data_IF_889557623692
#
_entry.id   IF_889557623692
#
_cell.length_a   1.000
_cell.length_b   1.000
_cell.length_c   1.000
_cell.angle_alpha   90.00
_cell.angle_beta   90.00
_cell.angle_gamma   90.00
#
_symmetry.space_group_name_H-M   'P 1'
#
loop_
_entity.id
_entity.type
_entity.pdbx_description
1 polymer ?
#
# COMPACT_ATOMS: atom_id res chain seq x y z
N UNK A 1 -10.31 14.09 -6.90
CA UNK A 1 -10.60 13.83 -8.45
C UNK A 1 -12.57 13.83 -8.51
N UNK A 2 -12.61 14.69 -9.77
CA UNK A 2 -14.36 14.65 -9.83
C UNK A 2 -15.36 13.35 -9.93
N UNK A 3 -16.09 13.48 -9.83
CA UNK A 3 -16.74 12.59 -9.84
C UNK A 3 -16.71 11.58 -11.35
N UNK A 4 -16.14 12.32 -12.36
CA UNK A 4 -15.87 11.69 -13.98
C UNK A 4 -14.79 11.83 -14.17
N UNK A 5 -13.60 11.59 -12.89
CA UNK A 5 -12.31 11.28 -13.20
C UNK A 5 -11.96 10.09 -12.58
N UNK A 6 -10.93 9.42 -12.78
CA UNK A 6 -10.23 8.14 -11.99
C UNK A 6 -8.69 8.22 -12.20
N UNK A 7 -7.73 8.55 -11.46
CA UNK A 7 -6.54 8.12 -11.62
C UNK A 7 -6.08 6.55 -11.50
N UNK A 8 -4.91 6.36 -12.62
CA UNK A 8 -5.11 4.64 -12.85
C UNK A 8 -3.57 5.14 -13.07
N UNK A 9 -2.74 4.12 -12.56
CA UNK A 9 -1.43 3.37 -12.72
C UNK A 9 -1.33 2.27 -12.71
N UNK A 10 0.47 1.88 -12.84
CA UNK A 10 0.36 0.19 -13.01
C UNK A 10 1.80 0.52 -11.99
N UNK A 11 1.78 -0.47 -11.10
CA UNK A 11 3.18 -0.27 -10.55
C UNK A 11 3.47 -2.32 -10.74
N UNK A 12 5.02 -1.81 -10.65
CA UNK A 12 6.04 -3.14 -11.27
C UNK A 12 7.45 -2.60 -10.89
N UNK A 13 7.95 -3.83 -11.01
CA UNK A 13 9.36 -3.98 -11.15
C UNK A 13 10.39 -3.52 -12.27
N UNK A 14 11.27 -2.40 -12.05
CA UNK A 14 12.33 -1.89 -12.89
C UNK A 14 12.57 -2.84 -13.86
N UNK A 15 12.90 -3.79 -13.67
CA UNK A 15 13.17 -5.00 -14.79
C UNK A 15 12.52 -5.02 -15.85
N UNK A 16 11.25 -5.38 -15.18
CA UNK A 16 9.85 -5.70 -16.15
C UNK A 16 10.01 -4.31 -17.11
N UNK A 17 9.77 -2.94 -16.25
CA UNK A 17 9.10 -1.84 -17.48
C UNK A 17 10.63 -2.33 -18.60
N UNK A 18 11.79 -2.23 -18.45
CA UNK A 18 13.17 -2.23 -18.82
C UNK A 18 12.72 -3.03 -19.67
N UNK A 19 12.53 -4.24 -19.65
CA UNK A 19 12.66 -5.65 -20.60
C UNK A 19 11.46 -5.67 -21.73
N UNK A 20 10.40 -4.79 -21.10
CA UNK A 20 9.44 -4.59 -22.52
C UNK A 20 9.62 -3.66 -23.43
N UNK A 21 10.98 -2.80 -23.16
CA UNK A 21 11.58 -1.76 -24.57
C UNK A 21 10.22 -1.06 -25.01
N UNK A 22 9.50 -0.46 -24.21
CA UNK A 22 7.93 0.08 -24.73
C UNK A 22 8.58 1.53 -23.99
N UNK A 23 7.63 2.75 -24.83
CA UNK A 23 7.30 3.55 -24.21
C UNK A 23 6.37 3.71 -22.83
N UNK A 24 6.60 4.31 -22.09
CA UNK A 24 5.77 4.04 -20.81
C UNK A 24 3.90 4.76 -21.13
N UNK A 25 3.81 5.06 -21.89
CA UNK A 25 2.28 5.27 -22.54
C UNK A 25 2.02 4.18 -23.26
N UNK A 26 2.52 3.24 -24.20
CA UNK A 26 2.10 2.03 -24.60
C UNK A 26 2.18 0.89 -23.44
N UNK A 27 3.20 1.13 -22.67
CA UNK A 27 3.36 -0.22 -21.76
C UNK A 27 2.14 0.06 -20.99
N UNK A 28 1.89 1.58 -20.28
CA UNK A 28 0.77 1.86 -19.45
C UNK A 28 -1.07 0.73 -20.38
N UNK A 29 -0.96 1.47 -21.89
CA UNK A 29 -2.30 1.04 -22.39
C UNK A 29 -2.20 -0.56 -22.68
N UNK A 30 -1.24 -1.24 -22.81
CA UNK A 30 -0.53 -2.43 -23.36
C UNK A 30 -1.43 -3.05 -22.07
N UNK A 31 -0.59 -2.48 -20.58
CA UNK A 31 -1.14 -3.04 -19.60
C UNK A 31 -2.82 -3.20 -18.79
N UNK A 32 -3.18 -1.84 -19.39
CA UNK A 32 -4.93 -1.97 -19.27
C UNK A 32 -5.31 -2.81 -20.12
N UNK A 33 -5.43 -3.42 -21.51
CA UNK A 33 -5.69 -4.12 -22.34
C UNK A 33 -5.96 -5.32 -22.12
N UNK A 34 -4.38 -5.78 -21.30
CA UNK A 34 -4.21 -7.33 -20.87
C UNK A 34 -5.41 -7.40 -19.62
N UNK A 35 -5.64 -6.86 -19.28
CA UNK A 35 -6.87 -7.15 -17.79
C UNK A 35 -8.28 -6.67 -18.16
N UNK A 36 -9.22 -7.81 -18.69
CA UNK A 36 -10.34 -7.60 -19.04
C UNK A 36 -10.83 -6.99 -18.17
N UNK A 37 -11.13 -6.81 -16.61
CA UNK A 37 -12.35 -6.21 -15.96
C UNK A 37 -11.72 -4.59 -16.44
N UNK A 38 -10.62 -3.52 -16.42
CA UNK A 38 -9.96 -2.69 -16.70
C UNK A 38 -10.60 -2.50 -18.20
N UNK A 39 -9.90 -3.14 -18.90
CA UNK A 39 -10.21 -2.69 -20.50
C UNK A 39 -11.92 -2.70 -20.32
N UNK A 40 -12.64 -3.21 -20.09
CA UNK A 40 -14.07 -2.74 -19.96
C UNK A 40 -14.46 -1.71 -19.41
N UNK A 41 -13.60 -1.63 -18.34
CA UNK A 41 -14.10 0.22 -17.49
C UNK A 41 -13.68 0.83 -18.28
N UNK A 42 -12.69 1.08 -19.08
CA UNK A 42 -12.15 2.02 -20.05
C UNK A 42 -12.68 2.09 -21.30
N UNK A 43 -13.52 1.50 -21.35
CA UNK A 43 -13.93 1.23 -23.24
C UNK A 43 -14.25 2.71 -23.55
N UNK A 44 -14.78 3.55 -22.93
CA UNK A 44 -15.21 5.00 -23.03
C UNK A 44 -14.53 6.27 -21.96
N UNK A 45 -13.57 5.78 -21.48
CA UNK A 45 -12.83 6.54 -20.82
C UNK A 45 -11.80 7.19 -21.71
N UNK A 46 -11.58 8.83 -21.80
CA UNK A 46 -10.38 9.69 -22.52
C UNK A 46 -9.14 9.58 -21.49
N UNK A 47 -8.26 9.57 -22.08
CA UNK A 47 -7.03 10.04 -21.36
C UNK A 47 -6.88 11.34 -20.84
N UNK A 48 -6.76 12.20 -19.72
CA UNK A 48 -6.93 13.49 -19.72
C UNK A 48 -5.61 14.19 -19.23
N UNK A 49 -4.41 13.21 -18.93
CA UNK A 49 -3.40 13.79 -18.72
C UNK A 49 -1.98 13.00 -19.36
N UNK A 50 -0.69 13.87 -19.45
CA UNK A 50 0.10 12.89 -19.95
C UNK A 50 0.75 11.34 -18.56
N UNK A 51 1.38 10.68 -19.51
CA UNK A 51 1.91 9.17 -18.40
C UNK A 51 2.94 10.43 -17.94
N UNK A 52 2.35 9.83 -15.83
CA UNK A 52 3.79 10.35 -15.22
C UNK A 52 4.61 9.17 -15.23
N UNK A 53 5.91 8.94 -15.08
CA UNK A 53 6.89 7.47 -14.48
C UNK A 53 7.63 8.18 -13.09
N UNK A 54 7.13 7.51 -12.38
CA UNK A 54 7.74 7.71 -10.99
C UNK A 54 9.09 6.41 -10.61
N UNK A 55 10.36 7.07 -10.06
CA UNK A 55 10.86 5.69 -9.68
C UNK A 55 11.57 5.58 -8.22
N UNK A 56 12.31 4.45 -7.77
CA UNK A 56 12.18 4.51 -6.49
C UNK A 56 11.39 4.65 -5.60
N UNK A 57 10.74 3.79 -5.47
CA UNK A 57 9.43 3.19 -4.64
C UNK A 57 9.40 3.11 -3.13
N UNK A 58 10.51 2.70 -2.74
CA UNK A 58 11.29 2.29 -1.15
C UNK A 58 12.42 2.81 -0.75
N UNK A 59 12.57 4.02 -0.01
CA UNK A 59 13.54 4.48 0.38
C UNK A 59 13.15 4.64 2.11
N UNK A 60 14.53 4.72 3.14
CA UNK A 60 14.47 5.21 4.04
C UNK A 60 15.86 6.33 4.89
N UNK A 61 15.68 7.41 5.03
CA UNK A 61 16.65 8.03 5.42
C UNK A 61 17.45 7.68 6.48
N UNK A 62 18.72 7.61 6.78
CA UNK A 62 19.43 6.63 8.06
C UNK A 62 19.36 7.74 8.77
N UNK A 63 18.83 9.23 8.88
CA UNK A 63 18.85 10.20 10.06
C UNK A 63 18.07 10.63 9.87
N UNK A 64 16.60 10.62 11.01
CA UNK A 64 15.61 11.91 10.79
C UNK A 64 15.91 12.77 11.11
N UNK A 65 16.80 13.29 12.14
CA UNK A 65 17.18 14.30 12.89
C UNK A 65 18.40 14.97 12.38
N UNK A 66 19.08 15.95 13.02
CA UNK A 66 20.28 16.38 13.10
C UNK A 66 20.37 18.18 14.42
N UNK A 67 21.50 18.26 14.43
CA UNK A 67 21.28 19.77 14.69
C UNK A 67 20.64 20.82 14.03
N UNK A 68 19.60 21.22 14.13
CA UNK A 68 18.49 22.15 14.04
C UNK A 68 17.72 21.95 12.89
N UNK A 69 17.88 20.49 12.60
CA UNK A 69 16.73 20.04 11.55
C UNK A 69 15.98 18.38 12.15
N UNK A 70 14.73 18.48 11.34
CA UNK A 70 14.41 17.61 11.46
C UNK A 70 13.51 16.62 10.01
N UNK A 71 13.52 15.75 9.65
CA UNK A 71 12.78 15.64 8.31
C UNK A 71 11.42 14.55 8.48
N UNK A 72 10.62 15.18 7.83
CA UNK A 72 9.44 14.51 8.10
C UNK A 72 8.72 13.95 6.46
N UNK A 73 7.53 13.56 6.19
CA UNK A 73 7.12 13.20 5.48
C UNK A 73 7.62 12.02 4.31
N UNK A 74 8.00 12.06 2.73
CA UNK A 74 8.76 11.64 1.93
C UNK A 74 10.13 12.21 2.13
N UNK A 75 10.78 13.18 2.34
CA UNK A 75 12.24 13.48 2.95
C UNK A 75 12.42 12.29 4.00
N UNK A 76 11.52 11.84 5.05
CA UNK A 76 12.23 10.67 6.21
C UNK A 76 12.10 9.32 5.53
N UNK A 77 11.25 9.42 4.40
CA UNK A 77 11.10 8.10 3.84
C UNK A 77 9.98 7.79 3.25
N UNK A 78 9.88 7.24 2.03
CA UNK A 78 8.54 6.66 1.50
C UNK A 78 8.68 5.39 1.27
N UNK A 79 7.59 4.43 1.16
CA UNK A 79 7.12 2.98 1.25
C UNK A 79 5.92 2.94 -0.13
N UNK A 80 6.42 2.14 -0.65
CA UNK A 80 5.51 1.08 -1.62
C UNK A 80 3.78 1.73 -1.24
N UNK A 81 3.16 2.43 -2.14
CA UNK A 81 1.81 2.55 -2.57
C UNK A 81 0.89 2.03 -2.58
N UNK A 82 1.01 0.55 -2.07
CA UNK A 82 -0.02 -0.38 -2.44
C UNK A 82 -1.12 -0.12 -1.20
N UNK A 83 -0.91 -0.08 -0.03
CA UNK A 83 -1.59 0.46 1.17
C UNK A 83 -2.42 2.36 0.99
N UNK A 84 -1.49 2.52 0.53
CA UNK A 84 -1.84 4.68 0.41
C UNK A 84 -1.32 4.68 1.42
N UNK A 85 -0.30 4.31 2.44
CA UNK A 85 0.15 4.67 3.73
C UNK A 85 1.01 6.14 3.07
N UNK A 86 1.55 6.82 2.69
CA UNK A 86 2.41 7.80 2.43
C UNK A 86 1.49 8.97 2.94
N UNK A 87 0.88 9.60 2.35
CA UNK A 87 -0.26 10.39 3.00
C UNK A 87 -0.54 10.28 4.62
N UNK A 88 -0.30 9.34 5.33
CA UNK A 88 -0.82 9.19 6.58
C UNK A 88 0.46 9.37 7.35
N UNK A 89 1.74 8.48 6.43
CA UNK A 89 3.08 8.84 6.94
C UNK A 89 3.60 10.41 7.18
N UNK A 90 3.10 11.18 6.22
CA UNK A 90 3.11 12.40 5.89
C UNK A 90 2.39 13.48 6.87
N UNK A 91 1.55 12.81 7.16
CA UNK A 91 0.62 13.98 8.05
C UNK A 91 1.32 13.47 9.85
N UNK A 92 1.28 12.28 9.83
CA UNK A 92 1.62 12.12 11.84
C UNK A 92 3.08 12.63 11.19
N UNK A 93 3.81 12.11 10.61
CA UNK A 93 5.61 12.97 11.13
C UNK A 93 5.08 14.77 10.80
N UNK A 94 4.63 15.31 10.17
CA UNK A 94 4.56 16.80 10.08
C UNK A 94 3.67 17.10 11.27
N UNK A 95 2.74 16.41 11.78
CA UNK A 95 2.00 17.03 13.13
C UNK A 95 3.35 17.01 14.27
N UNK A 96 4.06 15.53 14.28
CA UNK A 96 4.64 15.45 15.62
C UNK A 96 6.02 16.09 15.55
N UNK A 97 6.75 16.85 14.48
CA UNK A 97 7.77 17.39 13.91
C UNK A 97 7.27 19.13 14.51
N UNK A 98 5.90 19.59 14.02
CA UNK A 98 5.12 20.56 14.85
C UNK A 98 5.64 20.74 15.96
N UNK A 99 5.07 19.90 16.81
CA UNK A 99 4.89 19.41 18.46
C UNK A 99 6.32 20.26 18.94
N UNK A 100 7.33 19.57 18.21
CA UNK A 100 8.18 19.50 18.90
C UNK A 100 9.23 20.50 18.68
N UNK A 101 8.88 21.40 17.35
CA UNK A 101 9.73 22.60 16.96
C UNK A 101 8.86 23.55 18.53
N UNK A 102 7.73 23.14 18.33
CA UNK A 102 6.96 24.42 19.29
C UNK A 102 7.29 24.15 20.71
N UNK A 103 7.77 22.97 21.00
CA UNK A 103 8.85 23.05 22.15
C UNK A 103 9.77 23.10 22.41
N UNK A 104 10.41 22.84 21.52
CA UNK A 104 12.11 23.58 21.06
C UNK A 104 12.31 24.92 21.08
N UNK A 105 11.56 25.22 20.25
CA UNK A 105 11.75 26.71 20.64
C UNK A 105 12.13 27.87 21.39
N UNK A 106 11.02 27.35 22.57
CA UNK A 106 11.23 27.92 23.96
C UNK A 106 12.01 27.41 24.80
N UNK A 107 12.35 25.98 24.61
CA UNK A 107 13.36 25.03 25.61
C UNK A 107 13.75 24.21 24.71
N UNK A 108 15.35 24.71 24.34
CA UNK A 108 16.01 24.43 23.34
C UNK A 108 17.38 22.94 24.27
N UNK A 109 17.29 23.36 24.87
CA UNK A 109 18.10 21.99 25.62
C UNK A 109 17.39 20.63 25.84
N UNK A 110 16.14 20.38 24.99
CA UNK A 110 14.72 19.31 25.34
C UNK A 110 14.96 18.67 23.64
N UNK A 111 15.46 19.95 22.74
CA UNK A 111 15.66 19.12 21.81
C UNK A 111 16.25 17.56 21.22
N UNK A 112 17.11 17.66 21.68
CA UNK A 112 18.24 16.14 21.68
C UNK A 112 17.27 14.95 21.81
N UNK A 113 16.28 15.30 22.99
CA UNK A 113 15.42 14.19 24.08
C UNK A 113 14.39 13.97 22.92
N UNK A 114 14.03 14.99 22.58
CA UNK A 114 12.57 14.86 21.46
C UNK A 114 12.91 14.41 20.10
N UNK A 115 13.96 14.94 19.64
CA UNK A 115 14.33 14.48 18.23
C UNK A 115 14.46 13.10 18.43
N UNK A 116 15.12 12.42 18.99
CA UNK A 116 15.31 10.80 19.40
C UNK A 116 14.13 10.10 19.58
N UNK A 117 12.89 11.11 19.97
CA UNK A 117 11.77 10.27 20.31
C UNK A 117 10.88 9.95 19.59
N UNK A 118 11.45 11.03 18.44
CA UNK A 118 10.54 11.16 17.09
C UNK A 118 11.24 10.41 16.02
N UNK A 119 12.38 10.20 16.00
CA UNK A 119 13.14 9.61 15.41
C UNK A 119 12.48 7.51 15.19
N UNK A 120 12.40 7.57 16.82
CA UNK A 120 12.35 5.98 17.40
C UNK A 120 10.55 5.88 16.78
N UNK A 121 9.63 6.82 17.46
CA UNK A 121 8.41 6.75 16.68
C UNK A 121 8.16 6.16 14.95
N UNK A 122 9.02 7.66 14.56
CA UNK A 122 8.79 7.27 12.94
C UNK A 122 8.87 5.97 12.43
N UNK A 123 10.34 5.77 12.97
CA UNK A 123 10.72 4.73 12.26
C UNK A 123 9.89 3.27 12.71
N UNK A 124 9.54 3.39 13.78
CA UNK A 124 8.60 2.30 14.19
C UNK A 124 7.37 2.25 13.09
N UNK A 125 6.48 3.30 13.02
CA UNK A 125 5.50 3.49 11.59
C UNK A 125 6.16 2.89 10.54
N UNK A 126 6.59 2.94 10.19
CA UNK A 126 7.98 2.53 8.89
C UNK A 126 8.21 1.07 9.06
N UNK A 127 8.33 0.57 10.10
CA UNK A 127 8.55 -0.89 10.15
C UNK A 127 7.19 -1.63 9.52
N UNK A 128 6.81 -1.20 10.47
CA UNK A 128 4.91 -1.75 10.25
C UNK A 128 4.36 -1.60 9.36
N UNK A 129 4.44 -0.86 8.40
CA UNK A 129 3.98 -0.47 7.11
C UNK A 129 5.37 -1.43 6.38
N UNK A 130 6.18 -1.01 6.55
CA UNK A 130 7.51 -1.86 5.38
C UNK A 130 7.41 -3.82 5.64
N UNK A 131 7.16 -4.03 7.16
CA UNK A 131 7.03 -5.65 7.31
C UNK A 131 5.04 -6.10 6.04
N UNK A 132 4.09 -4.97 6.29
CA UNK A 132 2.86 -5.71 5.52
C UNK A 132 3.03 -5.32 3.84
N UNK A 133 3.91 -4.20 3.38
CA UNK A 133 4.58 -4.41 2.14
C UNK A 133 5.27 -5.58 1.89
N UNK A 134 5.99 -6.05 2.77
CA UNK A 134 6.60 -6.90 2.53
C UNK A 134 6.59 -8.51 2.22
N UNK A 135 5.37 -8.23 3.02
CA UNK A 135 4.42 -9.60 3.17
C UNK A 135 3.61 -9.61 1.66
N UNK A 136 2.78 -8.41 1.46
CA UNK A 136 2.10 -8.51 0.28
C UNK A 136 2.94 -9.15 -0.79
N UNK A 137 4.13 -9.63 -1.03
CA UNK A 137 5.29 -9.40 -2.31
C UNK A 137 4.76 -11.03 -2.31
N UNK A 138 4.53 -11.48 -1.55
CA UNK A 138 4.28 -13.02 -0.94
C UNK A 138 2.68 -13.83 -1.08
N UNK A 139 3.09 -15.16 -1.65
CA UNK A 139 1.96 -15.91 -2.01
C UNK A 139 0.63 -16.54 -1.46
N UNK A 140 1.30 -16.31 -0.23
CA UNK A 140 0.98 -16.90 0.96
C UNK A 140 0.08 -15.65 1.75
N UNK A 141 0.62 -14.50 1.82
CA UNK A 141 0.34 -13.55 2.33
C UNK A 141 -1.07 -13.06 1.49
N UNK A 142 -1.06 -12.90 0.19
CA UNK A 142 -2.11 -13.17 -0.77
C UNK A 142 -3.81 -13.58 -0.39
N UNK A 143 -3.47 -14.94 -0.16
CA UNK A 143 -4.08 -16.06 -0.52
C UNK A 143 -4.70 -15.73 1.25
N UNK A 144 -4.47 -15.12 2.33
CA UNK A 144 -4.54 -15.40 3.73
C UNK A 144 -5.39 -14.15 3.84
N UNK A 145 -4.85 -12.69 3.03
CA UNK A 145 -5.40 -11.76 3.23
C UNK A 145 -6.73 -11.45 2.42
N UNK A 146 -6.94 -12.38 0.98
CA UNK A 146 -8.33 -12.05 -0.05
C UNK A 146 -9.07 -13.11 0.51
N UNK A 147 -8.60 -13.89 1.44
CA UNK A 147 -9.84 -14.83 2.22
C UNK A 147 -10.28 -14.53 3.75
N UNK A 148 -10.90 -13.17 4.04
CA UNK A 148 -10.57 -13.19 5.59
C UNK A 148 -11.89 -13.76 5.81
N UNK A 149 -11.30 -14.45 6.89
CA UNK A 149 -12.44 -15.09 7.89
C UNK A 149 -12.57 -14.37 9.50
N UNK A 150 -13.50 -13.77 9.96
CA UNK A 150 -13.51 -13.10 11.40
C UNK A 150 -13.74 -14.59 12.27
N UNK A 151 -12.25 -14.91 12.35
CA UNK A 151 -11.70 -15.26 13.81
C UNK A 151 -11.01 -14.06 14.38
N UNK A 152 -11.44 -14.73 15.95
CA UNK A 152 -10.70 -13.67 16.42
C UNK A 152 -10.88 -12.03 16.13
N UNK A 153 -11.52 -11.45 15.25
CA UNK A 153 -11.07 -10.05 14.83
C UNK A 153 -10.16 -9.60 14.11
N UNK A 154 -9.83 -10.41 13.41
CA UNK A 154 -8.50 -10.86 12.68
C UNK A 154 -8.85 -9.44 11.37
N UNK A 155 -9.72 -9.90 10.77
CA UNK A 155 -10.09 -8.22 9.33
C UNK A 155 -10.06 -7.11 10.28
N UNK A 156 -10.97 -6.44 11.11
CA UNK A 156 -10.85 -5.25 11.52
C UNK A 156 -9.07 -5.11 12.56
N UNK A 157 -8.57 -6.29 12.58
CA UNK A 157 -7.26 -5.11 13.02
C UNK A 157 -6.38 -4.95 12.14
N UNK A 158 -6.52 -5.81 10.93
CA UNK A 158 -6.01 -5.59 9.81
C UNK A 158 -6.29 -4.11 9.49
N UNK A 159 -7.49 -4.17 9.08
CA UNK A 159 -7.83 -2.67 8.37
C UNK A 159 -7.47 -1.52 9.29
N UNK A 160 -7.22 -1.71 10.96
CA UNK A 160 -7.17 -0.74 11.64
C UNK A 160 -5.48 -0.42 11.51
N UNK A 161 -4.97 -1.51 11.38
CA UNK A 161 -3.88 -1.25 11.19
C UNK A 161 -3.53 -0.32 9.58
N UNK A 162 -4.22 -0.85 8.53
CA UNK A 162 -4.40 0.10 7.03
C UNK A 162 -4.68 1.23 7.09
N UNK A 163 -5.16 1.31 8.37
CA UNK A 163 -6.21 3.11 8.18
C UNK A 163 -5.24 3.80 9.41
N UNK A 164 -4.11 3.35 9.96
CA UNK A 164 -3.17 4.62 10.23
C UNK A 164 -2.75 4.27 11.97
N UNK A 165 -3.50 2.36 11.83
CA UNK A 165 -3.27 2.46 13.76
C UNK A 165 -1.92 1.76 14.14
N UNK A 166 -0.65 2.40 14.32
CA UNK A 166 0.36 2.15 14.44
C UNK A 166 1.20 0.70 15.86
N UNK A 167 -0.45 0.08 15.86
CA UNK A 167 0.00 -1.05 16.78
C UNK A 167 0.06 -0.50 18.10
N UNK A 168 0.02 0.87 19.03
CA UNK A 168 -0.05 1.11 20.39
C UNK A 168 -1.19 -0.01 21.15
N UNK A 169 -2.13 -0.73 20.37
CA UNK A 169 -2.87 -1.56 21.37
C UNK A 169 -2.58 -2.68 21.46
N UNK A 170 -2.39 -3.40 22.98
CA UNK A 170 -2.10 -4.98 22.91
C UNK A 170 -3.09 -5.98 21.93
N UNK A 171 -4.24 -5.27 21.92
CA UNK A 171 -4.96 -6.09 21.31
C UNK A 171 -4.95 -6.46 19.81
N UNK A 172 -4.55 -5.31 19.00
CA UNK A 172 -3.88 -5.30 17.68
C UNK A 172 -2.61 -5.80 17.34
N UNK A 173 -1.53 -5.64 18.83
CA UNK A 173 -0.17 -6.44 18.23
C UNK A 173 -0.30 -7.74 18.53
N UNK A 174 -1.13 -8.58 19.25
CA UNK A 174 -1.52 -9.81 19.69
C UNK A 174 -2.40 -10.34 18.07
N UNK A 175 -3.10 -9.51 17.46
CA UNK A 175 -3.74 -10.14 16.40
C UNK A 175 -3.46 -10.00 15.19
N UNK A 176 -2.22 -8.92 15.00
CA UNK A 176 -1.16 -9.13 14.03
C UNK A 176 -0.17 -10.34 13.77
N UNK A 177 0.03 -11.09 15.57
CA UNK A 177 0.81 -11.83 15.66
C UNK A 177 0.10 -13.21 15.08
N UNK A 178 -1.12 -13.50 15.48
CA UNK A 178 -1.91 -14.45 14.79
C UNK A 178 -2.12 -14.26 12.87
N UNK A 179 -2.30 -13.05 12.36
CA UNK A 179 -2.65 -13.11 11.34
C UNK A 179 -1.51 -13.60 10.51
N UNK A 180 0.21 -12.97 11.28
CA UNK A 180 1.50 -13.40 10.66
C UNK A 180 1.88 -15.03 10.73
N UNK A 181 1.15 -15.42 12.11
CA UNK A 181 1.56 -17.07 12.21
C UNK A 181 0.33 -17.92 11.11
N UNK A 182 -0.55 -17.06 10.78
CA UNK A 182 -1.66 -17.75 9.40
C UNK A 182 -0.83 -17.72 8.52
N UNK A 183 -0.25 -16.93 8.07
CA UNK A 183 0.72 -16.61 6.89
C UNK A 183 1.79 -17.72 6.62
N UNK A 184 2.53 -17.41 7.93
CA UNK A 184 3.34 -18.45 7.76
C UNK A 184 3.16 -20.27 7.99
N UNK A 185 1.86 -20.39 8.75
CA UNK A 185 1.38 -21.68 8.42
C UNK A 185 0.65 -21.94 6.86
N UNK A 186 -0.13 -20.96 6.62
CA UNK A 186 -0.02 -20.98 5.12
C UNK A 186 0.94 -21.42 3.95
N UNK A 187 2.13 -20.89 4.31
CA UNK A 187 3.70 -21.60 3.75
C UNK A 187 3.28 -22.88 3.73
N UNK A 188 3.66 -23.59 4.91
CA UNK A 188 3.68 -25.09 5.27
C UNK A 188 2.71 -26.38 5.38
N UNK A 189 1.38 -25.33 5.40
CA UNK A 189 0.13 -25.95 5.03
C UNK A 189 -0.92 -25.48 4.64
N UNK A 190 -1.44 -25.80 3.42
CA UNK A 190 -2.77 -24.61 2.61
C UNK A 190 -4.15 -24.81 3.28
N UNK A 191 -4.14 -24.17 4.17
CA UNK A 191 -5.53 -23.64 4.83
C UNK A 191 -6.02 -23.28 4.35
N UNK A 192 -5.95 -21.99 3.31
CA UNK A 192 -6.71 -21.54 2.35
C UNK A 192 -6.27 -21.89 0.36
N UNK A 193 -7.43 -21.80 -0.37
CA UNK A 193 -7.19 -22.55 -1.21
C UNK A 193 -6.40 -22.06 -1.95
N UNK A 194 -5.33 -21.88 -2.79
CA UNK A 194 -4.03 -21.68 -3.56
C UNK A 194 -4.79 -20.56 -4.59
N UNK A 195 -4.17 -19.52 -4.88
CA UNK A 195 -4.86 -18.76 -6.16
C UNK A 195 -3.95 -18.23 -6.51
N UNK A 196 -4.07 -18.11 -8.22
CA UNK A 196 -3.27 -17.89 -9.31
C UNK A 196 -3.43 -16.38 -9.50
N UNK A 197 -2.32 -16.25 -9.38
CA UNK A 197 -2.50 -14.24 -10.17
C UNK A 197 -2.15 -14.16 -11.63
N UNK A 198 -2.72 -15.32 -12.37
CA UNK A 198 -2.57 -15.38 -13.99
C UNK A 198 -4.40 -14.83 -14.46
N UNK A 199 -4.32 -14.03 -14.96
CA UNK A 199 -6.00 -13.53 -15.68
C UNK A 199 -6.17 -14.75 -16.50
N UNK A 200 -7.13 -15.64 -15.91
CA UNK A 200 -8.05 -16.43 -16.95
C UNK A 200 -8.59 -15.81 -18.30
N UNK A 201 -8.32 -15.98 -19.62
CA UNK A 201 -9.21 -15.03 -20.87
C UNK A 201 -10.12 -15.83 -20.66
N UNK A 202 -11.21 -15.57 -20.21
CA UNK A 202 -12.59 -16.03 -20.22
C UNK A 202 -13.15 -16.27 -21.92
N UNK A 203 -13.24 -17.56 -22.32
CA UNK A 203 -13.68 -17.73 -23.57
C UNK A 203 -14.83 -16.81 -24.02
N UNK A 204 -15.03 -16.02 -24.90
CA UNK A 204 -16.24 -15.34 -25.82
C UNK A 204 -16.98 -16.54 -25.93
N UNK A 205 -17.83 -16.32 -25.04
CA UNK A 205 -19.35 -17.49 -25.33
C UNK A 205 -20.23 -17.32 -24.02
N UNK A 206 -20.31 -16.54 -23.99
CA UNK A 206 -21.72 -16.65 -22.69
C UNK A 206 -23.00 -15.34 -23.84
N UNK A 207 -23.42 -16.44 -24.26
CA UNK A 207 -24.47 -16.00 -25.30
C UNK A 207 -25.90 -15.46 -24.37
N UNK A 208 -26.66 -14.33 -25.19
CA UNK A 208 -27.50 -13.53 -24.06
C UNK A 208 -28.52 -13.99 -24.34
N UNK A 209 -29.19 -14.97 -22.98
CA UNK A 209 -30.16 -15.22 -22.92
C UNK A 209 -31.27 -13.96 -23.09
N UNK A 210 -32.63 -14.48 -23.58
CA UNK A 210 -33.94 -13.36 -24.53
C UNK A 210 -34.27 -13.06 -22.93
N UNK A 211 -34.44 -11.85 -22.19
CA UNK A 211 -35.50 -11.58 -21.63
C UNK A 211 -36.96 -12.20 -21.42
N UNK A 212 -37.44 -13.40 -21.85
CA UNK A 212 -38.85 -13.64 -21.43
C UNK A 212 -39.49 -12.65 -21.47
N UNK A 213 -40.56 -11.95 -22.71
CA UNK A 213 -41.89 -10.83 -22.11
C UNK A 213 -42.75 -11.98 -21.30
N UNK A 214 -43.14 -11.31 -20.01
CA UNK A 214 -44.67 -11.81 -19.83
C UNK A 214 -45.33 -10.54 -19.81
N UNK A 215 -46.66 -10.97 -20.71
CA UNK A 215 -47.72 -10.15 -20.47
C UNK A 215 -48.43 -10.00 -19.70
#
# INVERSE_FOLDING_TARGET
LTAQRTSIGVVLDKETFRAAKMSAEDFLEQSLAEQPIIAKRMANAQRVSEVHVAADFSYRSARLHGDRWLLAGDAAGFIDPIFSSGVFLAVFSGEQCADILNEVLDRPRRAKRLFRRYERALNRAMDIYLRFVNAWYTKEFIEVFLAPRDVFGLPPAVNAVLGGNIGNSFAIRWRMWVFYFLVWLQKHYPIVPRRTLVPQSQPTGVQSQPIGARS
#
